data_IF_560734119959
#
_entry.id   IF_560734119959
#
_cell.length_a   1.000
_cell.length_b   1.000
_cell.length_c   1.000
_cell.angle_alpha   90.00
_cell.angle_beta   90.00
_cell.angle_gamma   90.00
#
_symmetry.space_group_name_H-M   'P 1'
#
loop_
_entity.id
_entity.type
_entity.pdbx_description
1 polymer ?
#
# COMPACT_ATOMS: atom_id res chain seq x y z
N UNK A 1 13.29 11.30 17.66
CA UNK A 1 13.43 10.21 16.69
C UNK A 1 11.91 9.66 16.25
N UNK A 2 11.61 9.18 17.44
CA UNK A 2 9.99 8.51 16.92
C UNK A 2 9.08 9.23 16.47
N UNK A 3 8.85 10.51 16.48
CA UNK A 3 7.98 11.23 15.99
C UNK A 3 8.31 12.05 14.68
N UNK A 4 9.27 11.91 14.32
CA UNK A 4 9.95 12.24 13.19
C UNK A 4 10.04 11.01 12.34
N UNK A 5 10.01 9.72 12.98
CA UNK A 5 9.46 8.33 11.77
C UNK A 5 8.47 8.63 11.64
N UNK A 6 7.48 8.83 12.76
CA UNK A 6 5.76 8.33 12.35
C UNK A 6 5.50 9.53 11.18
N UNK A 7 5.63 11.47 11.78
CA UNK A 7 5.04 12.14 11.04
C UNK A 7 5.83 12.23 9.50
N UNK A 8 6.47 12.11 9.16
CA UNK A 8 7.56 11.99 7.94
C UNK A 8 7.73 10.61 7.00
N UNK A 9 6.82 9.73 7.66
CA UNK A 9 6.65 8.21 7.46
C UNK A 9 7.98 7.96 6.63
N UNK A 10 9.17 7.83 7.92
CA UNK A 10 10.74 8.06 7.02
C UNK A 10 11.13 6.41 7.81
N UNK A 11 11.54 5.99 7.31
CA UNK A 11 12.83 4.75 7.66
C UNK A 11 13.84 5.34 8.68
N UNK A 12 13.92 4.24 9.89
CA UNK A 12 14.60 4.54 10.64
C UNK A 12 16.52 5.15 9.38
N UNK A 13 16.91 4.63 8.65
CA UNK A 13 17.95 4.99 8.64
C UNK A 13 18.16 6.24 7.83
N UNK A 14 16.35 6.68 7.30
CA UNK A 14 16.36 7.84 6.62
C UNK A 14 16.40 9.24 7.44
N UNK A 15 15.75 8.62 9.18
CA UNK A 15 15.45 9.35 9.87
C UNK A 15 17.17 10.08 10.56
N UNK A 16 17.84 8.92 10.37
CA UNK A 16 19.88 8.99 10.38
C UNK A 16 20.15 10.25 9.70
N UNK A 17 19.73 9.83 8.06
CA UNK A 17 20.54 10.73 7.61
C UNK A 17 19.97 12.11 7.31
N UNK A 18 18.65 12.45 8.34
CA UNK A 18 18.65 14.38 8.32
C UNK A 18 19.86 15.10 8.77
N UNK A 19 19.53 16.29 8.20
CA UNK A 19 20.16 17.48 8.56
C UNK A 19 19.38 18.62 8.37
N UNK A 20 20.18 20.13 8.86
CA UNK A 20 19.69 20.95 8.98
C UNK A 20 19.18 21.69 7.67
N UNK A 21 19.76 21.05 6.77
CA UNK A 21 19.44 21.97 5.06
C UNK A 21 18.19 20.92 5.00
N UNK A 22 17.57 19.83 5.71
CA UNK A 22 16.64 19.23 5.17
C UNK A 22 15.18 20.24 5.80
N UNK A 23 15.25 21.06 6.91
CA UNK A 23 14.61 22.20 7.26
C UNK A 23 14.75 23.35 6.28
N UNK A 24 12.84 23.48 6.15
CA UNK A 24 12.27 24.21 4.65
C UNK A 24 11.31 24.89 5.66
N UNK A 25 11.48 26.19 4.95
CA UNK A 25 10.53 27.07 5.27
C UNK A 25 8.87 26.21 5.86
N UNK A 26 8.39 25.84 4.32
CA UNK A 26 7.18 25.03 4.40
C UNK A 26 6.93 23.42 5.05
N UNK A 27 8.41 23.21 5.59
CA UNK A 27 8.15 21.58 6.22
C UNK A 27 9.54 20.89 6.27
N UNK A 28 9.95 19.75 6.73
CA UNK A 28 11.07 19.11 6.39
C UNK A 28 11.23 18.36 5.04
N UNK A 29 12.31 18.29 4.38
CA UNK A 29 12.63 17.48 3.22
C UNK A 29 12.93 16.21 3.70
N UNK A 30 12.31 14.97 3.18
CA UNK A 30 12.59 13.59 3.48
C UNK A 30 13.02 12.92 1.98
N UNK A 31 14.62 13.14 2.23
CA UNK A 31 15.23 12.65 1.32
C UNK A 31 15.26 11.33 1.66
N UNK A 32 14.45 10.27 0.56
CA UNK A 32 14.19 9.02 0.95
C UNK A 32 15.26 8.48 -0.23
N UNK A 33 15.91 7.02 0.89
CA UNK A 33 16.54 6.24 -0.19
C UNK A 33 16.00 4.98 -1.18
N UNK A 34 15.84 4.16 -1.08
CA UNK A 34 15.21 2.86 -1.83
C UNK A 34 13.59 2.75 -2.33
N UNK A 35 13.27 3.59 -3.78
CA UNK A 35 11.37 2.82 -4.31
C UNK A 35 10.69 4.13 -3.89
N UNK A 36 11.40 4.86 -2.94
CA UNK A 36 10.36 6.19 -2.47
C UNK A 36 10.91 7.71 -3.17
N UNK A 37 10.16 8.09 -3.63
CA UNK A 37 10.82 9.80 -4.47
C UNK A 37 10.66 10.75 -2.88
N UNK A 38 11.85 11.56 -3.01
CA UNK A 38 11.81 12.51 -2.44
C UNK A 38 10.47 13.45 -2.06
N UNK A 39 9.96 13.48 -0.68
CA UNK A 39 8.80 14.91 -0.60
C UNK A 39 9.02 15.61 0.68
N UNK A 40 8.03 16.66 0.79
CA UNK A 40 8.21 17.83 2.05
C UNK A 40 7.02 16.91 2.49
N UNK A 41 7.38 17.10 4.36
CA UNK A 41 6.19 16.86 5.11
C UNK A 41 6.29 18.50 5.84
N UNK A 42 5.02 18.70 5.22
CA UNK A 42 4.54 20.15 5.79
C UNK A 42 4.50 19.97 7.58
N UNK A 43 4.67 21.32 7.93
CA UNK A 43 5.02 21.22 9.43
C UNK A 43 3.56 21.32 10.56
N UNK A 44 3.70 20.53 11.54
CA UNK A 44 2.87 20.38 12.41
C UNK A 44 3.19 20.78 13.74
N UNK A 45 2.64 21.18 14.68
CA UNK A 45 3.24 20.99 16.09
C UNK A 45 3.91 20.54 16.97
N UNK A 46 3.99 19.11 16.79
CA UNK A 46 4.64 17.92 16.92
C UNK A 46 5.96 17.96 16.75
N UNK A 47 5.79 18.29 14.86
CA UNK A 47 7.08 17.67 14.35
C UNK A 47 8.36 19.07 14.59
N UNK A 48 7.51 20.29 14.68
CA UNK A 48 8.23 21.27 15.03
C UNK A 48 8.89 21.27 16.48
N UNK A 49 8.10 20.66 17.42
CA UNK A 49 8.69 19.96 18.93
C UNK A 49 9.95 19.39 18.52
N UNK A 50 9.36 18.29 18.25
CA UNK A 50 10.50 17.43 17.75
C UNK A 50 12.05 17.73 16.92
N UNK A 51 12.12 18.50 16.25
CA UNK A 51 12.91 19.23 15.68
C UNK A 51 13.65 19.62 16.52
N UNK A 52 12.99 20.60 17.54
CA UNK A 52 13.75 21.70 17.73
C UNK A 52 14.19 20.48 19.08
N UNK A 53 13.76 19.96 19.78
CA UNK A 53 15.04 19.29 20.68
C UNK A 53 15.67 18.77 20.19
N UNK A 54 16.17 17.70 19.10
CA UNK A 54 16.96 16.93 18.62
C UNK A 54 17.89 17.99 18.43
N UNK A 55 17.87 19.41 17.76
CA UNK A 55 18.91 20.25 17.77
C UNK A 55 19.05 21.33 19.27
N UNK A 56 18.25 21.01 20.13
CA UNK A 56 18.72 21.55 21.06
C UNK A 56 19.53 19.98 22.05
N UNK A 57 19.60 19.58 21.50
CA UNK A 57 20.30 18.14 22.18
C UNK A 57 21.77 18.10 21.70
N UNK A 58 21.75 18.63 20.09
CA UNK A 58 22.71 17.98 19.73
C UNK A 58 23.32 19.22 20.09
N UNK A 59 22.92 21.10 20.49
CA UNK A 59 23.57 21.87 20.91
C UNK A 59 24.65 21.23 22.40
N UNK A 60 23.69 21.19 22.96
CA UNK A 60 24.33 20.61 24.50
C UNK A 60 25.25 19.28 24.33
N UNK A 61 25.22 18.52 23.50
CA UNK A 61 26.11 17.42 23.49
C UNK A 61 27.45 18.27 22.57
N UNK A 62 27.78 19.05 21.81
CA UNK A 62 28.50 19.96 21.29
C UNK A 62 29.19 20.92 22.10
N UNK A 63 28.43 21.28 22.67
CA UNK A 63 28.78 22.58 23.95
C UNK A 63 29.54 21.81 25.19
N UNK A 64 28.79 20.45 25.59
CA UNK A 64 29.88 19.71 26.51
C UNK A 64 30.85 18.80 26.17
N UNK A 65 31.02 18.46 25.05
CA UNK A 65 32.04 17.91 24.47
C UNK A 65 32.83 18.82 23.62
N UNK A 66 32.94 19.87 23.78
CA UNK A 66 33.74 21.28 23.34
C UNK A 66 33.84 20.73 21.51
N UNK A 67 33.33 20.79 20.59
CA UNK A 67 33.20 19.97 19.59
C UNK A 67 32.45 21.23 19.13
N UNK A 68 33.36 20.81 17.55
CA UNK A 68 33.12 22.53 16.41
C UNK A 68 31.81 22.05 15.77
N UNK A 69 30.44 23.18 15.76
CA UNK A 69 29.67 22.77 15.35
C UNK A 69 30.08 23.13 13.54
N UNK A 70 29.76 21.83 12.77
CA UNK A 70 29.89 21.97 11.58
C UNK A 70 29.39 23.39 10.73
N UNK A 71 30.48 24.15 9.62
CA UNK A 71 29.69 25.22 9.23
C UNK A 71 28.63 25.51 8.13
N UNK A 72 28.43 24.30 7.60
CA UNK A 72 27.45 23.77 6.30
C UNK A 72 26.34 22.96 7.45
N UNK A 73 25.13 23.14 6.51
CA UNK A 73 23.71 22.82 7.21
C UNK A 73 23.80 21.52 6.74
N UNK A 74 24.20 20.87 5.90
CA UNK A 74 24.21 19.56 5.66
C UNK A 74 25.21 18.27 5.85
N UNK A 75 26.17 19.08 6.72
CA UNK A 75 27.17 18.43 7.90
C UNK A 75 26.40 18.35 9.33
N UNK A 76 25.47 19.44 9.56
CA UNK A 76 24.79 19.26 10.87
C UNK A 76 24.09 18.15 11.07
N UNK A 77 23.77 16.94 10.99
CA UNK A 77 22.88 15.73 11.47
C UNK A 77 22.40 16.62 12.28
N UNK A 78 20.61 15.99 12.53
CA UNK A 78 20.15 16.20 13.52
C UNK A 78 19.81 15.32 14.42
N UNK A 79 20.35 13.59 14.27
CA UNK A 79 20.63 13.07 14.94
C UNK A 79 21.85 12.68 15.94
N UNK A 80 22.43 13.00 16.78
CA UNK A 80 23.65 12.64 17.07
C UNK A 80 23.82 11.53 18.44
N UNK A 81 24.95 10.69 18.60
CA UNK A 81 24.72 10.12 19.25
C UNK A 81 25.59 10.68 20.72
N UNK A 82 25.89 10.00 21.71
CA UNK A 82 26.50 10.87 22.90
C UNK A 82 27.75 11.53 23.08
N UNK A 83 28.61 10.68 21.56
CA UNK A 83 29.83 11.45 21.67
C UNK A 83 29.72 12.57 20.42
N UNK A 84 28.66 13.35 19.94
CA UNK A 84 28.51 14.35 19.15
C UNK A 84 28.42 13.71 17.39
N UNK A 85 28.81 12.37 17.36
CA UNK A 85 28.47 12.45 16.34
C UNK A 85 27.85 11.70 15.43
N UNK A 86 27.43 12.00 14.32
CA UNK A 86 26.22 11.75 13.94
C UNK A 86 25.26 10.05 14.13
N UNK A 87 24.57 10.11 14.68
CA UNK A 87 23.67 8.84 15.43
C UNK A 87 23.89 7.59 13.72
N UNK A 88 24.49 6.53 14.30
CA UNK A 88 24.59 5.10 13.41
C UNK A 88 23.28 4.86 13.47
N UNK A 89 23.00 3.78 12.48
CA UNK A 89 21.51 2.99 12.58
C UNK A 89 22.28 1.83 13.11
N UNK A 90 23.09 1.21 13.27
CA UNK A 90 23.01 -0.18 14.55
C UNK A 90 22.54 0.47 15.78
N UNK A 91 23.48 2.18 16.20
CA UNK A 91 22.77 2.36 17.78
C UNK A 91 21.65 3.00 17.91
N UNK A 92 20.61 3.49 16.52
CA UNK A 92 19.55 3.52 16.87
C UNK A 92 18.53 2.46 16.56
N UNK A 93 18.89 1.35 16.10
CA UNK A 93 18.14 0.06 16.65
C UNK A 93 18.33 -0.05 17.52
N UNK A 94 19.24 -0.11 18.21
CA UNK A 94 19.62 -0.42 19.92
C UNK A 94 18.95 0.46 21.34
N UNK A 95 18.89 1.61 20.70
CA UNK A 95 18.58 2.82 20.71
C UNK A 95 16.83 2.44 21.13
N UNK A 96 15.93 2.39 20.23
CA UNK A 96 14.83 1.41 19.97
C UNK A 96 14.73 0.77 20.75
N UNK A 97 14.66 -0.49 20.47
CA UNK A 97 15.23 -1.34 21.40
C UNK A 97 14.76 -1.41 22.92
N UNK A 98 15.74 -0.74 23.11
CA UNK A 98 16.12 -0.11 25.02
C UNK A 98 14.72 0.71 24.96
N UNK A 99 14.06 1.90 23.87
CA UNK A 99 13.04 2.55 24.87
C UNK A 99 12.09 1.75 24.95
N UNK A 100 12.17 0.89 23.88
CA UNK A 100 10.47 -0.78 24.02
C UNK A 100 10.92 -1.42 25.09
N UNK A 101 11.79 -1.85 25.64
CA UNK A 101 11.80 -2.41 26.74
C UNK A 101 11.59 -1.64 27.95
N UNK A 102 11.82 -0.64 27.78
CA UNK A 102 11.69 0.46 29.16
C UNK A 102 10.34 0.41 29.21
N UNK A 103 9.66 1.29 28.17
CA UNK A 103 8.22 1.22 28.12
C UNK A 103 7.40 -0.06 28.63
N UNK A 104 7.96 -1.28 28.35
CA UNK A 104 7.30 -2.51 29.23
C UNK A 104 7.32 -2.41 29.72
N UNK A 105 8.68 -2.71 30.76
CA UNK A 105 8.76 -2.46 32.30
C UNK A 105 7.91 -1.18 32.59
N UNK A 106 7.68 -0.41 32.14
CA UNK A 106 6.88 0.95 32.80
C UNK A 106 5.75 0.33 32.69
N UNK A 107 5.23 -0.26 31.94
CA UNK A 107 3.41 -0.74 31.63
C UNK A 107 2.94 -0.18 30.60
N UNK A 108 3.08 0.71 30.21
CA UNK A 108 2.74 2.01 29.25
C UNK A 108 2.28 0.92 27.67
N UNK A 109 3.05 -0.43 27.32
CA UNK A 109 2.63 -0.92 26.25
C UNK A 109 3.00 -2.40 26.59
N UNK A 110 1.99 -3.15 26.34
CA UNK A 110 2.19 -4.55 26.10
C UNK A 110 3.21 -5.58 25.31
N UNK A 111 3.56 -6.66 25.97
CA UNK A 111 4.91 -7.60 25.25
C UNK A 111 4.61 -7.86 23.65
N UNK A 112 3.22 -7.75 23.66
CA UNK A 112 2.72 -8.27 21.90
C UNK A 112 2.43 -7.16 21.33
N UNK A 113 2.07 -6.02 21.90
CA UNK A 113 2.01 -4.73 21.26
C UNK A 113 3.42 -4.15 20.68
N UNK A 114 4.46 -4.89 20.50
CA UNK A 114 5.62 -3.97 20.20
C UNK A 114 5.97 -4.32 18.70
N UNK A 115 6.68 -3.40 18.62
CA UNK A 115 7.20 -3.23 17.14
C UNK A 115 8.17 -2.60 16.64
N UNK A 116 8.94 -3.02 15.54
CA UNK A 116 9.91 -2.56 15.29
C UNK A 116 9.78 -0.84 14.62
N UNK A 117 11.01 0.15 14.61
CA UNK A 117 10.73 1.35 14.39
C UNK A 117 9.97 1.43 12.72
N UNK A 118 10.53 0.43 12.10
CA UNK A 118 9.90 0.38 10.62
C UNK A 118 8.08 0.27 10.67
N UNK A 119 7.72 -0.35 11.69
CA UNK A 119 6.14 0.59 12.27
C UNK A 119 5.66 1.32 12.78
N UNK A 120 6.70 2.40 12.69
CA UNK A 120 6.36 3.72 12.90
C UNK A 120 5.63 4.37 11.80
N UNK A 121 6.92 3.71 10.07
CA UNK A 121 6.34 4.11 8.94
C UNK A 121 5.11 3.68 8.73
N UNK A 122 4.51 2.60 8.81
CA UNK A 122 3.31 2.22 8.43
C UNK A 122 2.38 2.85 9.21
N UNK A 123 2.03 2.55 10.22
CA UNK A 123 1.33 3.23 10.98
C UNK A 123 0.92 4.67 10.70
N UNK A 124 2.24 5.93 10.68
CA UNK A 124 2.03 6.79 10.05
C UNK A 124 1.46 7.26 8.31
N UNK A 125 2.07 5.77 7.23
CA UNK A 125 0.64 5.41 6.29
C UNK A 125 -0.70 5.70 7.12
N UNK A 126 -0.89 4.48 7.20
CA UNK A 126 -1.90 4.09 7.69
C UNK A 126 -3.20 5.19 8.23
N UNK A 127 -2.37 6.13 9.06
CA UNK A 127 -3.05 7.41 10.14
C UNK A 127 -3.26 8.53 9.25
N UNK A 128 -2.99 8.51 7.88
CA UNK A 128 -2.95 9.53 6.30
C UNK A 128 -4.51 9.48 6.59
N UNK A 129 -5.17 10.59 6.71
CA UNK A 129 -6.29 10.53 6.22
C UNK A 129 -6.56 10.45 4.68
N UNK A 130 -7.58 10.25 4.22
CA UNK A 130 -8.15 10.42 2.60
C UNK A 130 -8.11 8.80 1.87
N UNK A 131 -8.58 8.70 0.91
CA UNK A 131 -8.50 7.45 0.33
C UNK A 131 -7.26 7.02 -0.14
N UNK A 132 -7.28 5.54 -1.15
CA UNK A 132 -6.22 4.93 -0.91
C UNK A 132 -4.90 5.45 -2.14
N UNK A 133 -5.50 6.80 -2.75
CA UNK A 133 -4.79 7.27 -3.87
C UNK A 133 -4.18 8.49 -2.99
N UNK A 134 -4.69 8.89 -2.14
CA UNK A 134 -4.13 10.50 -1.21
C UNK A 134 -3.00 9.85 -0.41
N UNK A 135 -3.47 8.29 0.47
CA UNK A 135 -2.42 7.93 1.38
C UNK A 135 -1.43 7.57 0.49
N UNK A 136 -1.11 7.22 -0.84
CA UNK A 136 -0.24 6.76 -1.41
C UNK A 136 0.49 7.71 -1.98
N UNK A 137 0.34 8.70 -2.71
CA UNK A 137 0.58 9.93 -3.06
C UNK A 137 1.36 11.10 -1.46
N UNK A 138 0.84 10.63 -0.33
CA UNK A 138 1.35 10.92 0.97
C UNK A 138 3.24 9.97 1.03
N UNK A 139 3.13 8.70 0.73
CA UNK A 139 4.17 8.36 0.93
C UNK A 139 5.24 7.74 0.11
N UNK A 140 4.92 8.61 -1.43
CA UNK A 140 5.27 8.45 -2.55
C UNK A 140 5.54 7.37 -3.20
N UNK A 141 5.32 6.53 -2.98
CA UNK A 141 5.84 4.92 -3.55
C UNK A 141 6.20 5.12 -5.10
N UNK A 142 7.31 4.50 -5.52
CA UNK A 142 7.48 4.37 -7.00
C UNK A 142 6.61 3.36 -7.61
N UNK A 143 6.63 2.19 -7.00
CA UNK A 143 5.56 1.55 -7.58
C UNK A 143 4.45 1.16 -6.79
N UNK A 144 3.71 0.52 -7.65
CA UNK A 144 1.82 -0.03 -7.03
C UNK A 144 2.10 -0.94 -5.91
N UNK A 145 2.65 -1.89 -6.47
CA UNK A 145 3.25 -3.07 -5.92
C UNK A 145 3.44 -3.26 -4.26
N UNK A 146 4.06 -2.31 -4.47
CA UNK A 146 5.37 -1.66 -3.13
C UNK A 146 3.98 -1.11 -2.13
N UNK A 147 3.03 0.02 -2.75
CA UNK A 147 1.77 -0.04 -1.87
C UNK A 147 1.03 -1.13 -0.99
N UNK A 148 1.05 -1.94 -1.65
CA UNK A 148 -0.15 -3.22 -1.65
C UNK A 148 -0.18 -3.59 -0.08
N UNK A 149 1.03 -3.37 0.41
CA UNK A 149 1.82 -4.50 1.58
C UNK A 149 1.22 -3.43 2.91
N UNK A 150 0.28 -2.45 2.56
CA UNK A 150 -0.18 -1.78 4.10
C UNK A 150 -1.46 -1.40 3.97
N UNK A 151 -2.54 -2.27 3.72
CA UNK A 151 -3.51 -2.25 3.91
C UNK A 151 -3.91 -3.43 5.16
N UNK A 152 -3.69 -3.03 6.03
CA UNK A 152 -4.12 -3.96 7.90
C UNK A 152 -5.32 -3.80 7.76
N UNK A 153 -6.42 -3.14 6.44
CA UNK A 153 -7.47 -2.61 6.91
C UNK A 153 -8.01 -3.57 6.11
N UNK A 154 -8.93 -4.56 6.61
CA UNK A 154 -9.93 -6.30 6.68
C UNK A 154 -11.26 -5.16 5.48
N UNK A 155 -11.18 -5.45 4.25
CA UNK A 155 -11.60 -4.89 3.43
C UNK A 155 -13.06 -5.89 3.04
N UNK A 156 -14.02 -5.38 3.84
CA UNK A 156 -15.23 -6.11 3.52
C UNK A 156 -15.92 -6.40 2.34
N UNK A 157 -14.93 -6.90 1.41
CA UNK A 157 -15.57 -6.92 -0.56
C UNK A 157 -16.60 -7.53 -0.29
N UNK A 158 -17.88 -6.91 -1.30
CA UNK A 158 -19.08 -7.66 -1.34
C UNK A 158 -18.90 -8.69 -2.28
N UNK A 159 -19.34 -9.66 -2.03
CA UNK A 159 -18.78 -11.13 -3.12
C UNK A 159 -19.31 -11.15 -4.07
N UNK A 160 -19.05 -11.17 -5.46
CA UNK A 160 -18.97 -11.19 -6.63
C UNK A 160 -20.00 -11.51 -6.86
N UNK A 161 -21.15 -11.24 -7.47
CA UNK A 161 -22.36 -11.67 -7.95
C UNK A 161 -22.12 -12.94 -9.36
N UNK A 162 -22.29 -13.83 -8.44
CA UNK A 162 -22.46 -15.17 -9.40
C UNK A 162 -23.20 -15.06 -10.98
N UNK A 163 -23.01 -14.91 -12.12
CA UNK A 163 -24.03 -14.73 -13.34
C UNK A 163 -25.01 -16.29 -13.64
N UNK A 164 -25.31 -16.37 -12.27
CA UNK A 164 -26.61 -17.23 -11.93
C UNK A 164 -28.01 -16.87 -12.76
N UNK A 165 -28.22 -15.64 -12.55
CA UNK A 165 -28.79 -14.72 -13.06
C UNK A 165 -28.82 -14.58 -14.58
N UNK A 166 -27.74 -14.52 -15.39
CA UNK A 166 -27.62 -14.52 -16.84
C UNK A 166 -28.10 -16.06 -17.34
N UNK A 167 -27.59 -17.00 -16.43
CA UNK A 167 -28.15 -18.17 -17.12
C UNK A 167 -29.99 -18.20 -16.94
N UNK A 168 -30.39 -17.78 -16.06
CA UNK A 168 -31.52 -17.74 -16.53
C UNK A 168 -32.29 -17.05 -16.88
N UNK A 169 -31.62 -15.89 -18.03
CA UNK A 169 -32.41 -15.36 -19.23
C UNK A 169 -31.60 -16.27 -20.26
N UNK A 170 -31.21 -16.84 -20.49
CA UNK A 170 -30.90 -17.88 -21.51
C UNK A 170 -31.58 -19.10 -21.09
N UNK A 171 -31.83 -19.47 -20.92
CA UNK A 171 -32.81 -20.86 -20.33
C UNK A 171 -34.26 -20.21 -20.50
N UNK A 172 -34.61 -19.20 -20.20
CA UNK A 172 -35.84 -17.95 -20.94
C UNK A 172 -36.41 -18.35 -22.18
N UNK A 173 -35.28 -17.81 -23.22
CA UNK A 173 -35.06 -17.91 -24.16
C UNK A 173 -35.43 -19.28 -25.06
N UNK A 174 -34.45 -20.06 -24.34
CA UNK A 174 -34.89 -22.01 -25.14
C UNK A 174 -36.63 -22.16 -24.85
N UNK A 175 -36.47 -21.84 -23.05
CA UNK A 175 -38.18 -22.11 -23.47
C UNK A 175 -39.29 -21.59 -24.10
N UNK A 176 -38.84 -20.61 -24.57
CA UNK A 176 -40.00 -19.88 -25.28
C UNK A 176 -40.34 -20.10 -26.74
N UNK A 177 -38.49 -20.71 -27.58
CA UNK A 177 -38.50 -21.17 -28.74
C UNK A 177 -39.20 -22.27 -28.89
N UNK A 178 -39.44 -23.32 -27.71
CA UNK A 178 -39.87 -24.65 -27.63
C UNK A 178 -42.00 -24.29 -27.80
N UNK A 179 -42.39 -23.51 -26.87
CA UNK A 179 -43.58 -23.43 -26.61
C UNK A 179 -44.12 -22.64 -28.39
N UNK A 180 -43.04 -21.39 -29.21
CA UNK A 180 -43.83 -21.21 -29.97
C UNK A 180 -43.63 -22.40 -31.51
N UNK A 181 -42.73 -23.12 -31.23
CA UNK A 181 -43.07 -24.63 -32.22
C UNK A 181 -43.90 -24.93 -32.44
N UNK A 182 -44.12 -25.68 -30.57
CA UNK A 182 -45.38 -26.46 -30.13
C UNK A 182 -47.00 -25.73 -30.75
N UNK A 183 -47.21 -24.68 -31.14
CA UNK A 183 -48.12 -23.91 -31.96
C UNK A 183 -48.48 -23.99 -32.99
N UNK A 184 -47.33 -24.08 -33.98
CA UNK A 184 -47.56 -24.12 -35.23
C UNK A 184 -47.14 -25.49 -35.64
N UNK A 185 -47.37 -26.84 -35.13
CA UNK A 185 -47.56 -27.76 -35.45
C UNK A 185 -48.23 -28.79 -34.80
N UNK A 186 -50.07 -28.15 -34.97
CA UNK A 186 -50.86 -28.43 -34.95
C UNK A 186 -52.36 -27.97 -35.94
N UNK A 187 -51.83 -28.13 -37.03
CA UNK A 187 -52.34 -28.12 -38.29
C UNK A 187 -52.76 -29.13 -39.18
N UNK A 188 -53.28 -30.12 -39.41
CA UNK A 188 -53.70 -30.97 -40.63
C UNK A 188 -51.78 -31.99 -40.98
N UNK A 189 -52.98 -33.36 -40.44
CA UNK A 189 -52.63 -34.83 -41.03
C UNK A 189 -53.62 -34.41 -42.76
N UNK A 190 -53.11 -34.49 -43.61
CA UNK A 190 -53.72 -34.90 -44.93
C UNK A 190 -53.19 -35.79 -45.53
N UNK A 191 -53.90 -37.10 -45.51
CA UNK A 191 -52.73 -38.36 -46.01
C UNK A 191 -52.74 -38.38 -47.37
N UNK A 192 -52.82 -37.42 -48.59
CA UNK A 192 -52.22 -37.50 -50.07
C UNK A 192 -51.14 -36.87 -50.89
N UNK A 193 -50.52 -36.66 -50.00
CA UNK A 193 -48.66 -36.17 -50.34
C UNK A 193 -47.70 -36.49 -49.96
N UNK A 194 -47.85 -38.42 -49.94
CA UNK A 194 -46.70 -39.32 -49.99
C UNK A 194 -46.29 -39.31 -51.41
N UNK A 195 -44.84 -39.13 -51.68
CA UNK A 195 -44.55 -39.13 -52.82
C UNK A 195 -44.15 -37.90 -53.64
N UNK A 196 -43.31 -36.47 -53.26
CA UNK A 196 -41.97 -36.44 -54.02
C UNK A 196 -41.27 -35.38 -53.32
N UNK A 197 -39.88 -36.14 -54.00
CA UNK A 197 -38.73 -34.94 -53.85
C UNK A 197 -37.94 -36.14 -51.79
N UNK A 198 -37.98 -36.97 -52.34
CA UNK A 198 -36.44 -37.73 -52.35
C UNK A 198 -35.85 -37.71 -53.50
N UNK A 199 -34.80 -36.45 -53.49
CA UNK A 199 -33.62 -36.40 -54.53
C UNK A 199 -33.00 -35.27 -54.48
N UNK A 200 -32.35 -35.35 -54.24
CA UNK A 200 -30.90 -34.66 -54.58
C UNK A 200 -30.07 -33.71 -53.35
N UNK A 201 -28.78 -34.71 -52.79
CA UNK A 201 -27.47 -34.26 -53.45
C UNK A 201 -27.39 -33.31 -52.35
N UNK A 202 -26.19 -33.42 -51.92
CA UNK A 202 -24.53 -33.78 -51.74
C UNK A 202 -24.19 -33.66 -50.31
N UNK A 203 -23.58 -34.58 -50.00
CA UNK A 203 -21.89 -34.33 -49.54
C UNK A 203 -21.41 -32.96 -48.71
N UNK A 204 -20.73 -33.44 -47.62
CA UNK A 204 -19.74 -32.57 -46.98
C UNK A 204 -19.59 -32.50 -45.90
N UNK A 205 -19.13 -34.20 -44.83
CA UNK A 205 -18.72 -34.54 -43.68
C UNK A 205 -17.08 -34.32 -44.23
N UNK A 206 -15.96 -33.32 -43.80
CA UNK A 206 -14.79 -33.42 -43.52
C UNK A 206 -14.12 -33.30 -41.83
N UNK A 207 -13.46 -34.17 -41.67
CA UNK A 207 -12.94 -35.01 -40.23
C UNK A 207 -11.45 -33.83 -40.21
N UNK A 208 -11.15 -33.39 -38.39
CA UNK A 208 -9.90 -34.23 -38.17
C UNK A 208 -10.45 -33.79 -36.73
N UNK A 209 -9.30 -35.29 -36.23
CA UNK A 209 -9.83 -35.87 -34.80
C UNK A 209 -8.13 -35.44 -34.55
N UNK A 210 -8.15 -34.99 -33.21
CA UNK A 210 -6.89 -34.49 -32.49
C UNK A 210 -6.16 -35.86 -31.83
N UNK A 211 -4.63 -36.61 -32.10
CA UNK A 211 -3.82 -37.07 -31.44
C UNK A 211 -3.46 -38.72 -32.13
N UNK A 212 -2.48 -38.84 -32.32
CA UNK A 212 -1.08 -39.01 -31.91
C UNK A 212 0.11 -38.95 -32.61
#
# INVERSE_FOLDING_TARGET
MAEIAFSCRLRGVEVCDLNDADILEEGLQNRRRKGSLTNITAWNARLQAAVAELQARRSALISAKKRVTPMRAENRPLLCGEDGAPLARSSQHSAWKQLVAAAIGAGVIAQEDTFAMHGLKRRGISNTEGTRAEKKDASRHAREQAFAIYDDEIKVVPAPAHPIGKLARTAKKICNWKQTMKKDVAFRLNPRLFWRAAKTSNFGAESYAVGR
#
